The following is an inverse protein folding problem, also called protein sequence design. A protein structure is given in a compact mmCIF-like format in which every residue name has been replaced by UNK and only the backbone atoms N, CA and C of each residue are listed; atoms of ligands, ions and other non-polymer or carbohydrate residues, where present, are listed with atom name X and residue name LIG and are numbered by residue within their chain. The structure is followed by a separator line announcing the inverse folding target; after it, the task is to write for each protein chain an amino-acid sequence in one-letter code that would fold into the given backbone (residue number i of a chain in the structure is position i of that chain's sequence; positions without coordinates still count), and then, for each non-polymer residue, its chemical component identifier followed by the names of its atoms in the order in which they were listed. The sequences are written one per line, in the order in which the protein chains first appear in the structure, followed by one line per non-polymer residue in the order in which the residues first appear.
data_IF_502343947886
#
_entry.id   IF_502343947886
#
_cell.length_a   1.000
_cell.length_b   1.000
_cell.length_c   1.000
_cell.angle_alpha   90.00
_cell.angle_beta   90.00
_cell.angle_gamma   90.00
#
_symmetry.space_group_name_H-M   'P 1'
#
loop_
_entity.id
_entity.type
_entity.pdbx_description
1 polymer ?
#
# COMPACT_ATOMS: atom_id res chain seq x y z
N UNK A 1 -56.44 -61.21 3.51
CA UNK A 1 -55.71 -60.84 2.80
C UNK A 1 -55.95 -58.71 2.88
N UNK A 2 -55.05 -58.16 2.99
CA UNK A 2 -54.56 -56.62 2.60
C UNK A 2 -55.68 -55.89 3.26
N UNK A 3 -55.46 -55.30 3.98
CA UNK A 3 -54.79 -53.86 5.12
C UNK A 3 -54.31 -53.03 4.27
N UNK A 4 -55.33 -51.92 3.83
CA UNK A 4 -54.40 -50.26 4.15
C UNK A 4 -53.15 -50.03 3.61
N UNK A 5 -53.47 -48.58 2.87
CA UNK A 5 -51.64 -47.72 2.90
C UNK A 5 -52.70 -46.48 1.56
N UNK A 6 -52.86 -45.44 2.93
CA UNK A 6 -52.76 -44.07 2.49
C UNK A 6 -52.63 -43.41 0.65
N UNK A 7 -53.60 -42.54 0.70
CA UNK A 7 -53.15 -40.99 0.95
C UNK A 7 -53.77 -39.93 1.07
N UNK A 8 -54.31 -39.83 2.29
CA UNK A 8 -54.80 -37.95 2.18
C UNK A 8 -53.99 -36.93 2.07
N UNK A 9 -54.33 -36.32 1.17
CA UNK A 9 -54.60 -34.87 0.69
C UNK A 9 -55.22 -33.90 1.41
N UNK A 10 -54.31 -33.18 1.89
CA UNK A 10 -55.33 -32.33 2.45
C UNK A 10 -54.87 -31.43 3.60
N UNK A 11 -54.72 -29.89 3.61
CA UNK A 11 -54.75 -29.23 5.11
C UNK A 11 -53.41 -29.02 5.38
N UNK A 12 -52.66 -27.84 4.87
CA UNK A 12 -52.41 -26.34 5.65
C UNK A 12 -51.70 -25.92 5.12
N UNK A 13 -52.33 -24.54 5.15
CA UNK A 13 -51.45 -22.98 4.41
C UNK A 13 -51.40 -22.68 6.24
N UNK A 14 -50.15 -21.46 6.17
CA UNK A 14 -50.01 -20.87 7.65
C UNK A 14 -49.09 -21.94 8.03
N UNK A 15 -47.60 -22.11 8.00
CA UNK A 15 -46.64 -21.86 8.90
C UNK A 15 -45.13 -21.50 8.20
N UNK A 16 -45.01 -19.95 8.81
CA UNK A 16 -43.65 -19.78 8.02
C UNK A 16 -43.44 -19.29 6.89
N UNK A 17 -43.92 -17.60 6.55
CA UNK A 17 -43.03 -16.95 6.15
C UNK A 17 -41.98 -16.42 7.06
N UNK A 18 -41.56 -17.28 7.11
CA UNK A 18 -39.60 -16.86 7.97
C UNK A 18 -38.37 -17.14 7.37
N UNK A 19 -38.25 -17.10 6.11
CA UNK A 19 -37.10 -17.36 5.41
C UNK A 19 -36.58 -16.27 4.97
N UNK A 20 -36.82 -15.33 5.69
CA UNK A 20 -35.99 -13.61 5.60
C UNK A 20 -35.39 -13.27 7.11
N UNK A 21 -34.29 -14.46 7.06
CA UNK A 21 -33.22 -14.14 8.02
C UNK A 21 -32.17 -14.86 8.28
N UNK A 22 -31.51 -14.68 6.60
CA UNK A 22 -29.96 -14.66 6.79
C UNK A 22 -29.27 -13.71 5.92
N UNK A 23 -29.93 -12.60 6.88
CA UNK A 23 -28.28 -11.17 6.43
C UNK A 23 -26.96 -12.08 6.17
N UNK A 24 -26.66 -12.22 5.39
CA UNK A 24 -25.23 -12.42 5.11
C UNK A 24 -25.20 -10.72 4.89
N UNK A 25 -25.36 -9.79 5.93
CA UNK A 25 -24.21 -8.93 6.08
C UNK A 25 -22.92 -9.03 5.37
N UNK A 26 -22.25 -8.76 4.51
CA UNK A 26 -21.10 -8.68 4.65
C UNK A 26 -20.82 -7.51 4.47
N UNK A 27 -20.06 -6.99 5.82
CA UNK A 27 -19.80 -5.91 6.23
C UNK A 27 -18.44 -6.23 5.38
N UNK A 28 -18.46 -5.19 4.42
CA UNK A 28 -17.68 -4.22 3.58
C UNK A 28 -17.23 -3.77 4.64
N UNK A 29 -15.87 -3.77 5.77
CA UNK A 29 -15.50 -2.64 6.20
C UNK A 29 -15.04 -2.34 5.29
N UNK A 30 -15.09 -0.65 5.08
CA UNK A 30 -15.07 0.53 4.34
C UNK A 30 -12.85 0.11 4.56
N UNK A 31 -12.50 -0.21 3.70
CA UNK A 31 -10.96 0.10 4.37
C UNK A 31 -10.96 1.40 4.03
N UNK A 32 -10.52 2.13 5.18
CA UNK A 32 -10.15 3.61 5.42
C UNK A 32 -8.44 3.34 4.64
N UNK A 33 -9.08 4.49 3.58
CA UNK A 33 -7.90 4.57 2.53
C UNK A 33 -7.04 5.22 3.84
N UNK A 34 -5.89 4.66 3.72
CA UNK A 34 -4.85 5.67 4.96
C UNK A 34 -4.91 6.92 4.83
N UNK A 35 -4.34 7.83 5.40
CA UNK A 35 -4.37 9.20 4.81
C UNK A 35 -3.01 9.74 4.54
N UNK A 36 -3.25 10.21 3.21
CA UNK A 36 -2.42 10.90 2.75
C UNK A 36 -2.10 11.89 3.16
N UNK A 37 -0.31 12.47 3.52
CA UNK A 37 0.13 13.64 3.98
C UNK A 37 0.52 13.58 3.11
N UNK A 38 0.73 15.59 2.96
CA UNK A 38 1.86 15.78 1.89
C UNK A 38 3.02 16.27 2.30
N UNK A 39 4.15 16.00 1.78
CA UNK A 39 4.96 15.92 2.00
C UNK A 39 6.01 17.20 0.85
N UNK A 40 7.30 17.64 1.25
CA UNK A 40 8.34 17.87 0.54
C UNK A 40 9.63 16.36 0.06
N UNK A 41 9.59 16.25 -1.31
CA UNK A 41 10.34 15.08 -1.86
C UNK A 41 11.25 15.80 -3.02
N UNK A 42 12.58 14.91 -2.60
CA UNK A 42 13.34 14.96 -3.73
C UNK A 42 14.23 13.77 -3.86
N UNK A 43 14.58 13.79 -5.57
CA UNK A 43 15.43 12.50 -5.82
C UNK A 43 16.27 13.54 -6.62
N UNK A 44 17.57 12.48 -6.41
CA UNK A 44 18.40 12.57 -7.00
C UNK A 44 19.67 11.69 -7.97
N UNK A 45 20.67 11.67 -8.66
CA UNK A 45 21.40 10.68 -8.68
C UNK A 45 22.80 11.18 -8.06
N UNK A 46 23.90 10.02 -7.69
CA UNK A 46 25.15 10.38 -7.93
C UNK A 46 25.73 9.63 -8.04
N UNK A 47 27.51 9.83 -9.23
CA UNK A 47 28.04 8.89 -9.13
C UNK A 47 29.39 8.35 -8.07
N UNK A 48 29.44 7.27 -7.69
CA UNK A 48 29.95 6.98 -6.53
C UNK A 48 31.77 8.23 -6.45
N UNK A 49 31.32 9.33 -5.61
CA UNK A 49 32.48 10.22 -5.08
C UNK A 49 32.54 11.38 -6.31
N UNK A 50 31.84 11.54 -6.78
CA UNK A 50 31.43 12.34 -7.60
C UNK A 50 30.28 13.24 -6.96
N UNK A 51 29.65 14.76 -7.74
CA UNK A 51 28.32 15.40 -6.99
C UNK A 51 27.21 14.77 -7.53
N UNK A 52 26.30 15.42 -7.34
CA UNK A 52 25.06 14.63 -8.03
C UNK A 52 24.83 15.19 -8.60
N UNK A 53 24.53 13.99 -10.05
CA UNK A 53 24.17 13.93 -11.28
C UNK A 53 22.98 15.23 -11.35
N UNK A 54 22.84 15.98 -12.41
CA UNK A 54 21.80 16.97 -12.64
C UNK A 54 20.73 16.28 -13.39
N UNK A 55 19.69 16.05 -13.28
CA UNK A 55 18.87 17.32 -12.55
C UNK A 55 18.32 16.20 -11.21
N UNK A 56 18.39 17.17 -10.46
CA UNK A 56 17.51 17.04 -8.79
C UNK A 56 16.22 17.13 -9.40
N UNK A 57 15.06 16.38 -8.85
CA UNK A 57 14.13 16.52 -9.14
C UNK A 57 13.55 17.04 -7.64
N UNK A 58 13.20 18.01 -7.58
CA UNK A 58 12.03 18.75 -6.19
C UNK A 58 10.89 18.88 -6.73
N UNK A 59 9.89 18.19 -5.51
CA UNK A 59 8.55 18.29 -5.53
C UNK A 59 7.93 18.47 -4.11
N UNK A 60 7.63 19.82 -4.32
CA UNK A 60 7.02 20.57 -2.59
C UNK A 60 5.75 19.81 -3.13
N UNK A 61 5.23 19.19 -3.51
CA UNK A 61 3.42 18.65 -3.51
C UNK A 61 3.14 17.35 -3.51
N UNK A 62 4.70 16.63 -2.98
CA UNK A 62 3.97 15.45 -3.12
C UNK A 62 3.16 14.38 -2.03
N UNK A 63 2.94 13.35 -2.35
CA UNK A 63 1.66 12.96 -1.64
C UNK A 63 2.50 11.56 -1.40
N UNK A 64 2.41 11.26 0.69
CA UNK A 64 3.07 10.06 1.41
C UNK A 64 1.93 9.21 1.32
N UNK A 65 1.45 7.94 1.31
CA UNK A 65 0.47 7.20 1.79
C UNK A 65 1.77 6.10 2.73
N UNK A 66 1.10 6.06 3.72
CA UNK A 66 1.89 4.79 4.60
C UNK A 66 1.04 3.73 5.14
N UNK A 67 1.66 2.71 4.78
CA UNK A 67 0.74 1.34 4.88
C UNK A 67 1.71 0.29 5.94
N UNK A 68 1.59 0.16 6.98
CA UNK A 68 2.48 -0.82 8.05
C UNK A 68 3.64 -0.16 7.82
N UNK A 69 4.90 -1.25 7.21
CA UNK A 69 6.00 -1.05 6.70
C UNK A 69 6.06 -0.50 5.47
N UNK A 70 5.13 -0.22 4.77
CA UNK A 70 5.51 0.20 3.61
C UNK A 70 4.92 1.68 3.10
N UNK A 71 6.04 2.78 2.34
CA UNK A 71 5.55 4.18 1.78
C UNK A 71 5.67 3.93 0.59
N UNK A 72 4.58 4.34 0.33
CA UNK A 72 4.08 4.98 -1.21
C UNK A 72 4.63 6.20 -1.65
N UNK A 73 5.16 6.74 -2.20
CA UNK A 73 5.42 8.46 -2.78
C UNK A 73 4.47 8.67 -4.11
N UNK A 74 3.63 9.60 -4.05
CA UNK A 74 2.93 9.88 -4.79
C UNK A 74 3.62 11.31 -5.34
N UNK A 75 4.08 11.39 -6.64
CA UNK A 75 5.20 12.37 -7.28
C UNK A 75 3.88 13.53 -7.85
N UNK A 76 4.28 14.53 -7.64
CA UNK A 76 3.11 15.28 -9.23
C UNK A 76 3.07 15.30 -10.34
N UNK A 77 4.08 14.60 -10.93
CA UNK A 77 4.13 13.95 -12.15
C UNK A 77 3.45 12.86 -12.28
N UNK A 78 2.69 12.08 -11.23
CA UNK A 78 1.72 11.32 -11.38
C UNK A 78 2.61 9.58 -11.14
N UNK A 79 3.58 9.81 -11.05
CA UNK A 79 4.70 8.47 -11.06
C UNK A 79 4.17 8.12 -9.57
N UNK A 80 4.81 6.97 -9.28
CA UNK A 80 4.43 5.96 -7.77
C UNK A 80 5.83 6.00 -7.39
N UNK A 81 6.30 5.71 -6.29
CA UNK A 81 7.64 5.24 -5.49
C UNK A 81 7.26 4.48 -4.37
N UNK A 82 7.22 2.99 -4.62
CA UNK A 82 7.35 2.20 -3.48
C UNK A 82 8.42 2.17 -2.70
N UNK A 83 8.51 2.29 -0.84
CA UNK A 83 9.59 1.95 -0.35
C UNK A 83 9.17 0.61 1.04
N UNK A 84 9.79 -0.17 1.25
CA UNK A 84 9.51 -1.14 1.70
C UNK A 84 10.98 -1.43 2.85
N UNK A 85 10.16 -0.80 3.88
CA UNK A 85 11.30 -0.29 5.29
C UNK A 85 11.06 -2.14 5.86
N UNK A 86 12.23 -2.70 6.20
CA UNK A 86 12.80 -4.00 6.99
C UNK A 86 13.09 -3.51 8.05
N UNK A 87 13.52 -2.61 8.22
CA UNK A 87 14.38 -2.13 9.42
C UNK A 87 14.01 -0.68 9.91
N UNK A 88 14.64 0.02 11.00
CA UNK A 88 14.98 1.52 10.80
C UNK A 88 15.84 1.76 9.81
N UNK A 89 16.71 0.74 9.65
CA UNK A 89 17.87 1.69 8.95
C UNK A 89 17.57 0.73 7.42
N UNK A 90 17.03 0.13 7.42
CA UNK A 90 17.11 -1.09 6.28
C UNK A 90 15.90 -0.39 4.88
N UNK A 91 15.75 -0.69 3.60
CA UNK A 91 14.71 -0.56 3.06
C UNK A 91 14.93 -1.20 2.04
N UNK A 92 13.48 -1.44 1.30
CA UNK A 92 13.75 -2.29 -0.70
C UNK A 92 13.17 -0.93 -1.31
N UNK A 93 13.41 -0.70 -2.27
CA UNK A 93 13.48 0.30 -3.37
C UNK A 93 13.08 -0.54 -4.77
N UNK A 94 11.99 -0.84 -5.85
CA UNK A 94 12.47 -1.44 -6.85
C UNK A 94 13.18 -2.84 -6.92
N UNK A 95 13.00 -3.47 -5.40
CA UNK A 95 13.94 -4.93 -5.45
C UNK A 95 15.06 -4.58 -5.04
N UNK A 96 15.61 -3.24 -4.80
CA UNK A 96 17.29 -3.53 -4.58
C UNK A 96 17.21 -2.71 -2.86
N UNK A 97 18.23 -3.34 -2.30
CA UNK A 97 18.64 -3.08 -0.81
C UNK A 97 18.92 -1.74 -0.74
N UNK A 98 18.10 -0.71 0.00
CA UNK A 98 18.62 0.68 0.41
C UNK A 98 19.11 0.94 2.17
N UNK A 99 19.60 1.79 1.90
CA UNK A 99 20.06 2.21 3.71
C UNK A 99 18.93 3.79 3.86
N UNK A 100 18.82 3.83 5.08
CA UNK A 100 17.65 4.44 5.41
C UNK A 100 18.79 5.60 6.55
N UNK A 101 18.68 6.40 6.13
CA UNK A 101 18.89 7.79 7.28
C UNK A 101 17.70 8.86 7.67
N UNK A 102 17.76 8.76 8.63
CA UNK A 102 16.81 9.14 9.31
C UNK A 102 17.60 10.59 10.52
N UNK A 103 16.98 11.76 9.69
CA UNK A 103 17.16 13.47 10.31
C UNK A 103 16.22 13.87 10.35
N UNK A 104 16.02 15.59 9.90
CA UNK A 104 14.97 16.16 9.76
C UNK A 104 14.11 15.69 8.56
N UNK A 105 14.67 15.22 7.61
CA UNK A 105 14.27 14.25 6.04
C UNK A 105 14.40 12.82 6.57
N UNK A 106 13.59 12.22 6.08
CA UNK A 106 14.05 10.08 5.89
C UNK A 106 14.30 9.89 4.55
N UNK A 107 15.95 9.90 4.47
CA UNK A 107 16.23 9.87 2.80
C UNK A 107 16.89 7.91 2.89
N UNK A 108 16.26 7.46 1.35
CA UNK A 108 16.51 6.42 1.19
C UNK A 108 17.45 6.16 0.10
N UNK A 109 19.07 5.96 0.29
CA UNK A 109 19.27 5.52 -0.44
C UNK A 109 19.97 4.14 -1.37
N UNK A 110 20.02 4.10 -2.37
CA UNK A 110 20.54 2.77 -3.27
C UNK A 110 20.96 2.73 -3.96
N UNK A 111 21.84 1.66 -4.30
CA UNK A 111 22.39 1.43 -5.46
C UNK A 111 21.97 0.17 -6.41
N UNK A 112 21.40 0.62 -7.73
CA UNK A 112 20.61 -0.59 -8.61
C UNK A 112 21.55 -1.17 -9.40
N UNK A 113 23.23 -0.82 -9.31
CA UNK A 113 24.25 -1.34 -10.30
C UNK A 113 25.54 -1.48 -9.36
N UNK A 114 25.45 -2.69 -8.63
CA UNK A 114 26.39 -2.96 -7.56
C UNK A 114 28.11 -2.27 -8.20
N UNK A 115 28.28 -2.56 -9.55
CA UNK A 115 29.99 -2.67 -10.24
C UNK A 115 29.85 -1.04 -10.48
N UNK A 116 28.85 -0.65 -11.06
CA UNK A 116 29.47 0.68 -11.57
C UNK A 116 27.78 1.96 -11.91
N UNK A 117 26.79 1.57 -11.24
CA UNK A 117 25.44 2.53 -10.66
C UNK A 117 25.76 3.49 -10.36
N UNK A 118 25.45 4.47 -10.58
CA UNK A 118 24.63 5.72 -10.06
C UNK A 118 23.98 5.42 -8.63
N UNK A 119 24.41 6.16 -7.27
CA UNK A 119 23.78 5.93 -6.22
C UNK A 119 22.33 6.63 -6.53
N UNK A 120 21.21 6.60 -6.20
CA UNK A 120 20.17 7.16 -6.03
C UNK A 120 19.58 7.29 -4.92
N UNK A 121 19.12 8.74 -4.65
CA UNK A 121 18.58 8.72 -3.72
C UNK A 121 17.06 9.53 -3.22
N UNK A 122 16.48 9.24 -2.23
CA UNK A 122 14.69 9.85 -1.93
C UNK A 122 14.79 10.37 -0.74
N UNK A 123 15.10 11.55 -0.87
CA UNK A 123 14.43 12.11 0.40
C UNK A 123 13.08 12.81 0.66
N UNK A 124 12.18 12.80 2.07
CA UNK A 124 10.64 13.19 1.94
C UNK A 124 11.10 14.05 3.78
N UNK A 125 10.22 14.97 3.90
CA UNK A 125 10.03 15.27 5.12
C UNK A 125 8.65 15.62 4.62
N UNK A 126 7.68 15.35 5.90
CA UNK A 126 6.29 16.02 6.14
C UNK A 126 6.00 17.98 6.53
N UNK A 127 5.15 18.25 5.79
CA UNK A 127 5.02 19.63 5.65
C UNK A 127 4.42 20.20 7.28
#
# INVERSE_FOLDING_TARGET
MKRTLNFLLGFNYYYCALAVSLLNLVIAYPSIAEPFESANCLYFERQNGEPESEPIIEDSECEIESTGNTVIIHWSNGSRTQVQFSSSDTAEIEGYTAYVHRSEAICVIWNPSQRHGNERTICYSFQ
#
